data_IF_076870639952
#
_entry.id   IF_076870639952
#
_cell.length_a   1.000
_cell.length_b   1.000
_cell.length_c   1.000
_cell.angle_alpha   90.00
_cell.angle_beta   90.00
_cell.angle_gamma   90.00
#
_symmetry.space_group_name_H-M   'P 1'
#
loop_
_entity.id
_entity.type
_entity.pdbx_description
1 polymer ?
#
# COMPACT_ATOMS: atom_id res chain seq x y z
N UNK A 1 -2.75 9.86 8.87
CA UNK A 1 -2.07 8.22 8.10
C UNK A 1 -2.07 8.02 7.33
N UNK A 2 -1.02 7.50 6.10
CA UNK A 2 -1.26 6.69 5.23
C UNK A 2 -2.15 5.30 5.09
N UNK A 3 -2.18 4.90 6.36
CA UNK A 3 -2.98 3.68 6.69
C UNK A 3 -4.48 4.11 6.32
N UNK A 4 -4.93 5.87 6.94
CA UNK A 4 -6.39 5.88 7.02
C UNK A 4 -6.85 6.15 5.20
N UNK A 5 -5.51 6.66 4.49
CA UNK A 5 -5.86 7.65 3.11
C UNK A 5 -6.29 6.30 2.23
N UNK A 6 -5.53 5.04 2.42
CA UNK A 6 -5.55 3.62 1.88
C UNK A 6 -7.29 4.03 0.66
N UNK A 7 -6.89 3.20 -0.21
CA UNK A 7 -8.09 2.89 -0.82
C UNK A 7 -8.75 1.59 -0.30
N UNK A 8 -10.46 1.97 0.23
CA UNK A 8 -10.80 0.61 0.84
C UNK A 8 -10.76 -0.86 -0.15
N UNK A 9 -10.55 -0.97 -1.30
CA UNK A 9 -10.06 -2.47 -1.99
C UNK A 9 -8.61 -2.82 -1.14
N UNK A 10 -7.98 -1.74 -1.64
CA UNK A 10 -6.46 -2.40 -0.84
C UNK A 10 -6.17 -2.78 0.65
N UNK A 11 -7.00 -1.81 1.27
CA UNK A 11 -7.14 -1.97 2.89
C UNK A 11 -7.61 -3.06 3.14
N UNK A 12 -8.73 -3.33 2.64
CA UNK A 12 -9.41 -5.14 2.54
C UNK A 12 -8.31 -5.89 1.97
N UNK A 13 -8.19 -6.26 1.07
CA UNK A 13 -7.32 -7.37 0.95
C UNK A 13 -5.45 -7.47 1.25
N UNK A 14 -5.16 -6.50 1.72
CA UNK A 14 -4.12 -6.50 2.73
C UNK A 14 -4.24 -6.72 4.07
N UNK A 15 -5.68 -6.52 4.88
CA UNK A 15 -5.87 -7.33 5.85
C UNK A 15 -6.33 -8.85 5.59
N UNK A 16 -7.20 -8.88 4.54
CA UNK A 16 -7.32 -10.63 4.44
C UNK A 16 -6.05 -11.35 4.22
N UNK A 17 -5.24 -10.52 3.25
CA UNK A 17 -3.46 -11.39 3.40
C UNK A 17 -2.76 -11.51 4.84
N UNK A 18 -3.10 -10.63 5.80
CA UNK A 18 -2.62 -10.48 7.09
C UNK A 18 -3.01 -11.41 7.87
N UNK A 19 -4.33 -11.83 7.42
CA UNK A 19 -4.87 -13.71 8.99
C UNK A 19 -3.74 -14.78 8.05
N UNK A 20 -3.17 -14.85 7.21
CA UNK A 20 -2.56 -15.74 6.33
C UNK A 20 -1.34 -15.67 6.82
N UNK A 21 -0.47 -14.14 6.14
CA UNK A 21 0.37 -13.75 6.45
C UNK A 21 1.24 -12.58 7.47
N UNK A 22 1.28 -13.11 8.63
CA UNK A 22 1.41 -12.63 9.98
C UNK A 22 2.62 -11.20 9.73
N UNK A 23 3.41 -11.77 9.01
CA UNK A 23 4.61 -11.01 8.31
C UNK A 23 3.93 -9.65 7.90
N UNK A 24 2.72 -9.32 7.49
CA UNK A 24 2.53 -7.80 6.54
C UNK A 24 2.23 -7.27 7.61
N UNK A 25 2.28 -7.59 9.25
CA UNK A 25 1.62 -6.60 10.09
C UNK A 25 2.99 -5.46 10.25
N UNK A 26 4.20 -5.48 10.20
CA UNK A 26 4.85 -4.65 10.14
C UNK A 26 4.80 -3.25 8.73
N UNK A 27 4.02 -4.07 8.01
CA UNK A 27 3.69 -2.64 6.60
C UNK A 27 2.34 -2.05 7.35
N UNK A 28 1.49 -2.63 7.78
CA UNK A 28 0.47 -1.31 8.49
C UNK A 28 1.37 -0.48 9.40
N UNK A 29 2.13 -1.15 10.25
CA UNK A 29 2.64 0.15 11.49
C UNK A 29 3.30 1.01 10.17
N UNK A 30 4.54 0.43 9.56
CA UNK A 30 4.69 1.67 8.27
C UNK A 30 3.78 2.92 8.21
N UNK A 31 2.68 2.66 7.79
CA UNK A 31 1.82 3.13 6.81
C UNK A 31 0.93 3.99 8.11
N UNK A 32 1.43 3.69 9.37
CA UNK A 32 0.61 4.53 10.36
C UNK A 32 1.57 5.95 10.73
N UNK A 33 2.60 5.25 10.96
CA UNK A 33 4.38 6.09 11.24
C UNK A 33 4.22 7.07 9.46
N UNK A 34 4.02 7.05 8.34
CA UNK A 34 4.09 7.44 7.59
C UNK A 34 3.08 8.66 6.66
N UNK A 35 3.03 9.75 6.44
CA UNK A 35 2.23 10.59 5.99
C UNK A 35 1.93 10.97 4.69
N UNK A 36 3.10 10.78 3.97
CA UNK A 36 3.63 10.81 2.20
C UNK A 36 3.05 10.08 1.80
N UNK A 37 2.89 9.60 0.59
CA UNK A 37 3.32 8.54 -0.66
C UNK A 37 4.94 8.87 -0.73
N UNK A 38 5.36 9.67 -0.42
CA UNK A 38 6.89 9.80 -1.68
C UNK A 38 7.93 9.59 0.08
N UNK A 39 7.24 9.58 1.07
CA UNK A 39 7.88 8.78 2.40
C UNK A 39 8.17 7.42 1.83
N UNK A 40 7.50 6.79 1.01
CA UNK A 40 7.54 4.88 1.02
C UNK A 40 9.03 4.88 -0.19
N UNK A 41 9.22 3.75 0.85
CA UNK A 41 10.37 3.12 0.05
C UNK A 41 10.23 2.06 -1.09
N UNK A 42 10.83 2.15 -2.16
CA UNK A 42 10.20 1.31 -3.49
C UNK A 42 10.01 -0.31 -3.17
N UNK A 43 10.73 -1.19 -1.69
CA UNK A 43 10.36 -2.14 -1.30
C UNK A 43 9.08 -2.28 -0.52
N UNK A 44 8.54 -0.86 0.17
CA UNK A 44 7.06 -0.46 0.36
C UNK A 44 6.33 -0.47 -0.13
N UNK A 45 6.35 0.41 -1.09
CA UNK A 45 5.36 -0.08 -2.56
C UNK A 45 5.25 -1.10 -2.84
N UNK A 46 6.16 -1.93 -3.05
CA UNK A 46 6.30 -3.38 -3.66
C UNK A 46 5.38 -3.98 -2.74
N UNK A 47 5.55 -4.20 -1.67
CA UNK A 47 4.58 -5.12 -0.48
C UNK A 47 3.07 -4.08 -0.40
N UNK A 48 3.50 -3.16 -0.47
CA UNK A 48 1.70 -2.97 -0.69
C UNK A 48 1.58 -3.37 -2.03
N UNK A 49 1.66 -3.33 -3.10
CA UNK A 49 1.46 -4.07 -4.69
C UNK A 49 0.69 -5.43 -4.49
N UNK A 50 1.94 -6.19 -3.36
CA UNK A 50 1.47 -7.42 -3.40
C UNK A 50 0.34 -7.97 -2.48
N UNK A 51 0.52 -7.53 -1.27
CA UNK A 51 -0.15 -7.52 -0.24
C UNK A 51 -1.99 -6.97 -0.22
N UNK A 52 -1.85 -6.00 -1.37
CA UNK A 52 -2.84 -4.79 -1.68
C UNK A 52 -3.38 -5.95 -2.64
N UNK A 53 -3.18 -6.73 -3.66
CA UNK A 53 -3.93 -7.44 -5.20
C UNK A 53 -3.73 -6.02 -5.97
N UNK A 54 -2.77 -5.47 -5.70
CA UNK A 54 -2.41 -4.60 -7.51
C UNK A 54 -1.08 -5.09 -8.06
N UNK A 55 -1.48 -5.16 -9.15
CA UNK A 55 -0.55 -5.86 -10.16
C UNK A 55 0.00 -4.50 -10.48
N UNK A 56 1.70 -4.89 -10.76
CA UNK A 56 2.11 -3.82 -11.35
C UNK A 56 1.97 -3.24 -13.10
N UNK A 57 1.42 -4.39 -13.76
CA UNK A 57 0.90 -4.20 -15.41
C UNK A 57 0.07 -3.10 -15.22
N UNK A 58 -1.00 -2.88 -13.99
CA UNK A 58 -1.89 -2.18 -14.23
C UNK A 58 -1.65 -0.93 -13.71
N UNK A 59 -0.31 -0.82 -13.33
CA UNK A 59 0.01 0.64 -12.46
C UNK A 59 0.87 1.75 -13.89
N UNK A 60 0.24 2.73 -13.68
CA UNK A 60 1.53 3.58 -15.21
C UNK A 60 3.01 3.98 -14.52
N UNK A 61 3.46 4.58 -14.93
CA UNK A 61 4.96 5.30 -14.46
C UNK A 61 4.27 7.12 -13.43
N UNK A 62 3.20 7.23 -14.20
CA UNK A 62 3.13 8.25 -13.32
C UNK A 62 2.14 7.72 -11.90
N UNK A 63 1.32 6.44 -12.12
CA UNK A 63 0.93 6.33 -10.81
C UNK A 63 2.01 5.46 -9.92
N UNK A 64 2.82 5.26 -10.32
CA UNK A 64 4.22 4.95 -9.24
C UNK A 64 4.66 5.66 -8.85
N UNK A 65 4.62 6.81 -9.48
CA UNK A 65 5.85 8.06 -9.30
C UNK A 65 4.38 9.27 -7.85
N UNK A 66 3.41 8.96 -8.65
CA UNK A 66 2.53 10.36 -8.07
C UNK A 66 1.63 9.69 -6.64
N UNK A 67 1.81 7.97 -6.70
CA UNK A 67 0.57 7.15 -5.52
C UNK A 67 -0.63 7.34 -5.62
N UNK A 68 -1.01 7.89 -6.84
CA UNK A 68 -2.68 7.93 -7.10
C UNK A 68 -3.87 6.36 -6.97
N UNK A 69 -2.66 5.37 -7.27
CA UNK A 69 -3.56 3.90 -7.32
C UNK A 69 -3.98 3.78 -5.81
N UNK A 70 -3.00 4.37 -4.89
CA UNK A 70 -2.92 3.65 -3.33
C UNK A 70 -4.19 4.26 -2.40
N UNK A 71 -3.99 6.20 -2.40
CA UNK A 71 -4.87 6.43 -1.93
C UNK A 71 -5.69 7.36 -2.51
N UNK A 72 -7.05 7.87 -1.76
CA UNK A 72 -7.55 8.32 -2.03
C UNK A 72 -6.90 10.50 -1.68
N UNK A 73 -7.45 10.98 -2.42
CA UNK A 73 -7.20 12.27 -2.07
C UNK A 73 -8.44 13.50 -0.92
#
# INVERSE_FOLDING_TARGET
>A
MLYDKLKPHIKAKMKENAEEYKTVNWLFDTLKQKNNYSDLTIDEIRSICTFGDVWYYDLTQRDIIWGEWLTNK
#
